data_IF_004364623405
#
_entry.id   IF_004364623405
#
_cell.length_a   1.000
_cell.length_b   1.000
_cell.length_c   1.000
_cell.angle_alpha   90.00
_cell.angle_beta   90.00
_cell.angle_gamma   90.00
#
_symmetry.space_group_name_H-M   'P 1'
#
loop_
_entity.id
_entity.type
_entity.pdbx_description
1 polymer ?
#
# COMPACT_ATOMS: atom_id res chain seq x y z
N UNK A 1 -25.14 15.28 8.19
CA UNK A 1 -23.43 15.38 8.14
C UNK A 1 -22.51 15.71 7.04
N UNK A 2 -21.96 16.87 7.35
CA UNK A 2 -21.34 17.35 6.06
C UNK A 2 -19.94 17.13 5.97
N UNK A 3 -19.66 16.36 4.38
CA UNK A 3 -18.64 16.00 3.86
C UNK A 3 -17.45 16.95 3.77
N UNK A 4 -17.62 18.64 4.30
CA UNK A 4 -16.24 19.52 4.25
C UNK A 4 -15.54 18.91 5.06
N UNK A 5 -16.20 18.68 6.34
CA UNK A 5 -14.98 18.16 7.97
C UNK A 5 -14.04 17.17 7.22
N UNK A 6 -14.10 16.45 6.23
CA UNK A 6 -13.31 15.33 6.21
C UNK A 6 -11.94 15.76 5.55
N UNK A 7 -12.54 16.59 4.76
CA UNK A 7 -11.06 16.94 3.45
C UNK A 7 -10.06 18.02 4.44
N UNK A 8 -10.76 18.91 5.61
CA UNK A 8 -9.81 19.86 6.43
C UNK A 8 -9.42 18.53 7.39
N UNK A 9 -9.66 17.80 7.82
CA UNK A 9 -8.57 16.41 8.56
C UNK A 9 -7.90 15.99 8.17
N UNK A 10 -7.55 16.16 6.56
CA UNK A 10 -6.60 15.37 5.75
C UNK A 10 -5.59 16.55 5.41
N UNK A 11 -5.63 17.39 5.95
CA UNK A 11 -4.84 18.81 5.51
C UNK A 11 -4.74 19.04 4.31
N UNK A 12 -5.56 18.71 3.18
CA UNK A 12 -5.75 19.01 1.94
C UNK A 12 -5.61 20.98 1.54
N UNK A 13 -6.09 21.51 2.77
CA UNK A 13 -6.19 23.15 2.84
C UNK A 13 -5.36 24.04 4.13
N UNK A 14 -4.82 25.07 3.57
CA UNK A 14 -4.58 25.43 4.92
C UNK A 14 -5.21 26.34 4.80
N UNK A 15 -5.38 27.03 5.78
CA UNK A 15 -5.65 28.67 5.93
C UNK A 15 -4.45 29.31 6.61
N UNK A 16 -4.20 29.73 5.64
CA UNK A 16 -2.94 31.18 6.37
C UNK A 16 -3.34 31.38 7.13
N UNK A 17 -2.89 31.87 8.45
CA UNK A 17 -2.84 33.01 9.18
C UNK A 17 -1.30 33.96 8.92
N UNK A 18 -2.12 35.34 7.95
CA UNK A 18 -1.09 36.28 8.40
C UNK A 18 -1.97 37.46 8.66
N UNK A 19 -1.23 38.44 9.82
CA UNK A 19 -1.73 39.43 10.60
C UNK A 19 -2.20 40.65 9.08
N UNK A 20 -2.54 42.03 10.37
CA UNK A 20 -3.78 42.80 9.71
C UNK A 20 -3.37 43.04 8.28
N UNK A 21 -4.66 42.77 7.54
CA UNK A 21 -5.36 43.33 6.34
C UNK A 21 -7.17 43.00 6.49
N UNK A 22 -7.84 43.64 5.41
CA UNK A 22 -9.48 43.57 5.94
C UNK A 22 -9.81 42.33 4.92
N UNK A 23 -10.73 41.87 6.56
CA UNK A 23 -11.07 40.75 5.81
C UNK A 23 -11.73 40.33 4.49
N UNK A 24 -12.46 41.31 4.00
CA UNK A 24 -13.47 41.26 3.00
C UNK A 24 -12.38 41.09 1.66
N UNK A 25 -11.19 42.43 1.75
CA UNK A 25 -10.80 42.11 0.40
C UNK A 25 -9.81 40.53 0.92
N UNK A 26 -9.55 40.26 1.68
CA UNK A 26 -8.86 38.67 1.25
C UNK A 26 -9.77 37.59 0.74
N UNK A 27 -11.10 37.66 1.01
CA UNK A 27 -11.89 36.59 0.64
C UNK A 27 -12.37 36.65 -1.19
N UNK A 28 -12.33 38.03 -1.25
CA UNK A 28 -12.63 38.77 -2.95
C UNK A 28 -11.10 38.43 -3.60
N UNK A 29 -9.81 38.42 -3.20
CA UNK A 29 -8.83 38.11 -3.80
C UNK A 29 -8.71 35.79 -3.62
N UNK A 30 -8.77 36.11 -2.92
CA UNK A 30 -8.70 34.42 -2.48
C UNK A 30 -9.88 33.76 -3.74
N UNK A 31 -10.87 33.93 -4.10
CA UNK A 31 -11.62 33.96 -4.81
C UNK A 31 -11.45 33.79 -6.04
N UNK A 32 -10.74 34.87 -6.61
CA UNK A 32 -9.91 35.22 -7.57
C UNK A 32 -8.81 34.63 -8.20
N UNK A 33 -7.90 34.06 -7.48
CA UNK A 33 -6.48 33.70 -7.87
C UNK A 33 -6.92 32.27 -7.22
N UNK A 34 -8.12 31.69 -7.22
CA UNK A 34 -8.67 29.83 -7.66
C UNK A 34 -8.12 29.71 -9.09
N UNK A 35 -7.44 29.76 -9.09
CA UNK A 35 -6.75 28.44 -9.76
C UNK A 35 -6.38 27.52 -9.31
N UNK A 36 -6.99 26.45 -9.43
CA UNK A 36 -6.35 25.13 -9.00
C UNK A 36 -4.75 24.99 -9.81
N UNK A 37 -4.22 25.53 -9.43
CA UNK A 37 -2.53 25.43 -9.22
C UNK A 37 -2.28 23.95 -8.56
N UNK A 38 -1.71 22.64 -9.54
CA UNK A 38 -1.80 21.43 -8.93
C UNK A 38 -0.51 21.35 -8.10
N UNK A 39 -0.72 21.27 -7.06
CA UNK A 39 0.60 21.69 -5.40
C UNK A 39 1.57 20.17 -6.35
N UNK A 40 2.48 20.94 -6.40
CA UNK A 40 3.69 19.56 -6.16
C UNK A 40 3.87 18.55 -6.03
N UNK A 41 3.51 18.52 -4.56
CA UNK A 41 2.98 17.13 -4.16
C UNK A 41 1.87 16.21 -4.36
N UNK A 42 1.32 16.81 -4.99
CA UNK A 42 0.10 15.94 -6.07
C UNK A 42 0.63 15.66 -6.97
N UNK A 43 1.63 16.27 -7.96
CA UNK A 43 2.02 15.54 -9.30
C UNK A 43 2.92 14.42 -8.64
N UNK A 44 3.70 14.31 -7.55
CA UNK A 44 4.12 13.18 -7.07
C UNK A 44 2.92 11.81 -6.71
N UNK A 45 2.10 12.46 -6.05
CA UNK A 45 1.07 11.25 -6.07
C UNK A 45 0.67 10.77 -7.38
N UNK A 46 0.25 11.51 -8.15
CA UNK A 46 -0.26 11.01 -9.45
C UNK A 46 0.54 10.27 -10.13
N UNK A 47 2.07 10.39 -10.37
CA UNK A 47 2.91 9.36 -10.86
C UNK A 47 3.13 8.26 -10.08
N UNK A 48 3.29 8.40 -8.56
CA UNK A 48 2.59 7.09 -7.76
C UNK A 48 1.19 6.19 -8.57
N UNK A 49 0.40 6.97 -8.58
CA UNK A 49 -0.89 6.14 -9.55
C UNK A 49 -0.98 6.00 -10.99
N UNK A 50 0.12 6.80 -11.51
CA UNK A 50 0.16 6.12 -13.06
C UNK A 50 0.52 4.87 -12.73
N UNK A 51 1.85 4.57 -12.31
CA UNK A 51 3.09 3.37 -12.03
C UNK A 51 1.99 2.55 -11.97
N UNK A 52 1.14 2.45 -10.51
CA UNK A 52 0.30 1.24 -10.11
C UNK A 52 -0.33 1.03 -11.28
N UNK A 53 -1.16 2.13 -11.93
CA UNK A 53 -2.13 1.99 -13.15
C UNK A 53 -1.36 1.23 -14.39
N UNK A 54 -0.35 1.59 -14.76
CA UNK A 54 0.67 0.49 -15.58
C UNK A 54 1.14 -0.73 -14.87
N UNK A 55 1.38 -0.41 -14.01
CA UNK A 55 1.44 -2.41 -12.88
C UNK A 55 0.23 -3.02 -13.11
N UNK A 56 -1.23 -2.60 -13.30
CA UNK A 56 -2.25 -2.74 -13.01
C UNK A 56 -2.54 -3.92 -15.10
N UNK A 57 -2.16 -2.35 -15.78
CA UNK A 57 -2.36 -2.73 -17.05
C UNK A 57 -1.45 -4.10 -17.65
N UNK A 58 -0.02 -4.23 -16.98
CA UNK A 58 0.90 -4.96 -17.65
C UNK A 58 0.08 -6.36 -16.18
N UNK A 59 -0.24 -6.67 -15.33
CA UNK A 59 -0.53 -7.54 -14.95
C UNK A 59 -1.98 -8.34 -15.90
N UNK A 60 -3.02 -7.03 -15.93
CA UNK A 60 -4.28 -7.94 -16.92
C UNK A 60 -4.02 -8.35 -17.95
N UNK A 61 -2.64 -7.41 -18.90
CA UNK A 61 -1.97 -7.59 -20.56
C UNK A 61 -1.51 -9.56 -20.30
N UNK A 62 -0.54 -9.65 -19.60
CA UNK A 62 0.22 -10.61 -18.62
C UNK A 62 -0.55 -11.60 -18.66
N UNK A 63 -1.78 -11.66 -18.00
CA UNK A 63 -2.87 -12.94 -17.34
C UNK A 63 -3.80 -13.15 -18.44
N UNK A 64 -3.98 -12.48 -19.60
CA UNK A 64 -4.69 -12.82 -20.91
C UNK A 64 -3.52 -13.39 -21.95
N UNK A 65 -2.29 -13.18 -21.83
CA UNK A 65 -1.51 -14.17 -22.93
C UNK A 65 -0.87 -15.34 -22.39
N UNK A 66 -0.93 -15.42 -21.17
CA UNK A 66 -0.02 -16.91 -20.61
C UNK A 66 -0.48 -18.07 -20.00
N UNK A 67 -1.88 -17.27 -19.77
CA UNK A 67 -2.90 -19.05 -19.17
C UNK A 67 -2.41 -18.80 -18.05
N UNK A 68 -3.39 -19.67 -17.22
CA UNK A 68 -3.19 -19.09 -15.69
C UNK A 68 -2.38 -20.48 -15.07
N UNK A 69 -1.75 -21.11 -15.86
CA UNK A 69 -0.19 -21.89 -15.25
C UNK A 69 1.25 -21.47 -14.62
N UNK A 70 0.97 -20.28 -14.18
CA UNK A 70 2.38 -19.67 -13.99
C UNK A 70 3.36 -20.82 -12.25
N UNK A 71 3.54 -21.93 -12.87
CA UNK A 71 4.59 -22.49 -11.59
C UNK A 71 5.47 -21.63 -11.95
N UNK A 72 6.09 -21.21 -10.31
CA UNK A 72 6.98 -20.19 -9.89
C UNK A 72 7.96 -19.69 -10.92
N UNK A 73 8.55 -20.52 -11.94
CA UNK A 73 9.32 -20.20 -12.89
C UNK A 73 10.91 -20.13 -12.23
N UNK A 74 11.50 -19.19 -12.82
CA UNK A 74 13.28 -18.74 -12.39
C UNK A 74 12.89 -17.77 -11.95
N UNK A 75 13.61 -17.62 -10.85
CA UNK A 75 13.57 -16.27 -9.91
C UNK A 75 13.75 -15.16 -10.37
N UNK A 76 14.06 -14.72 -11.36
CA UNK A 76 14.38 -13.83 -12.12
C UNK A 76 12.93 -13.29 -12.63
N UNK A 77 11.85 -14.33 -13.22
CA UNK A 77 10.56 -14.06 -13.94
C UNK A 77 9.85 -13.99 -12.05
N UNK A 78 9.99 -14.16 -11.45
CA UNK A 78 9.13 -14.53 -10.14
C UNK A 78 9.53 -13.13 -9.30
N UNK A 79 10.41 -12.60 -9.16
CA UNK A 79 10.99 -11.25 -8.91
C UNK A 79 10.32 -10.14 -9.49
N UNK A 80 10.17 -10.13 -10.93
CA UNK A 80 9.83 -9.06 -12.14
C UNK A 80 8.42 -9.21 -11.71
N UNK A 81 7.59 -10.25 -11.50
CA UNK A 81 6.49 -10.43 -11.86
C UNK A 81 5.70 -9.96 -10.25
N UNK A 82 6.03 -10.45 -9.56
CA UNK A 82 6.01 -9.94 -7.89
C UNK A 82 6.33 -8.44 -7.72
N UNK A 83 7.38 -8.15 -8.02
CA UNK A 83 7.41 -6.27 -7.96
C UNK A 83 6.36 -5.98 -8.78
N UNK A 84 5.98 -6.20 -9.85
CA UNK A 84 5.17 -5.50 -10.65
C UNK A 84 3.65 -5.69 -10.00
N UNK A 85 3.38 -6.52 -9.42
CA UNK A 85 2.03 -6.88 -9.06
C UNK A 85 2.12 -6.13 -7.47
N UNK A 86 3.73 -5.91 -6.59
CA UNK A 86 3.31 -5.01 -5.21
C UNK A 86 3.36 -3.82 -6.08
N UNK A 87 3.79 -3.23 -6.88
CA UNK A 87 3.65 -1.99 -7.56
C UNK A 87 2.54 -1.52 -8.00
N UNK A 88 1.40 -2.96 -8.34
CA UNK A 88 -0.09 -2.60 -8.79
C UNK A 88 -0.85 -2.42 -7.51
N UNK A 89 -0.73 -3.43 -6.26
CA UNK A 89 -1.56 -3.59 -5.56
C UNK A 89 -1.01 -2.58 -4.06
N UNK A 90 0.04 -2.75 -3.86
CA UNK A 90 0.84 -1.85 -2.46
C UNK A 90 1.02 -0.53 -2.15
N UNK A 91 1.85 0.16 -3.52
CA UNK A 91 1.79 1.39 -3.95
C UNK A 91 0.94 2.26 -3.63
N UNK A 92 -0.49 2.41 -4.23
CA UNK A 92 -1.69 2.77 -4.02
C UNK A 92 -1.72 3.27 -2.45
N UNK A 93 -0.99 2.80 -1.44
CA UNK A 93 -1.29 2.72 -0.13
C UNK A 93 -0.16 3.51 0.25
N UNK A 94 0.96 3.79 -0.53
CA UNK A 94 2.11 4.47 0.20
C UNK A 94 1.63 5.97 -0.26
N UNK A 95 0.61 6.82 -0.81
CA UNK A 95 0.22 7.52 -1.33
C UNK A 95 0.30 9.11 -0.45
N UNK A 96 -0.53 8.12 1.15
CA UNK A 96 -0.31 9.78 2.24
C UNK A 96 0.88 10.01 2.58
N UNK A 97 1.89 8.73 2.59
CA UNK A 97 3.29 9.06 2.80
C UNK A 97 4.37 10.26 1.93
N UNK A 98 3.91 9.55 0.53
CA UNK A 98 4.64 10.22 -0.52
C UNK A 98 4.31 11.76 -0.31
N UNK A 99 3.21 11.96 -0.16
CA UNK A 99 2.20 13.17 -0.26
C UNK A 99 3.31 13.90 1.21
N UNK A 100 2.87 13.41 1.88
CA UNK A 100 3.38 14.17 3.54
C UNK A 100 4.79 14.04 3.13
N UNK A 101 5.89 13.47 3.19
CA UNK A 101 7.33 13.67 2.47
C UNK A 101 7.18 14.45 1.62
N UNK A 102 7.00 14.54 0.05
CA UNK A 102 6.58 15.35 -0.65
C UNK A 102 6.35 17.11 -0.16
N UNK A 103 5.51 17.33 0.51
CA UNK A 103 5.38 18.52 1.27
C UNK A 103 6.36 18.75 2.33
N UNK A 104 6.99 17.89 2.79
CA UNK A 104 8.25 18.55 3.87
C UNK A 104 9.29 18.73 2.92
N UNK A 105 9.85 17.90 1.53
CA UNK A 105 10.75 17.67 1.09
C UNK A 105 10.90 19.32 -0.13
N UNK A 106 9.38 19.39 -0.74
CA UNK A 106 9.32 21.19 -1.27
C UNK A 106 10.04 21.95 -0.91
N UNK A 107 10.58 22.47 -2.50
CA UNK A 107 12.10 23.79 -1.78
C UNK A 107 13.44 23.04 -1.90
N UNK A 108 13.62 22.13 -1.60
CA UNK A 108 14.99 20.89 -1.47
C UNK A 108 15.51 20.45 -2.53
N UNK A 109 16.84 20.82 -3.19
CA UNK A 109 17.08 19.97 -4.34
C UNK A 109 17.11 18.62 -4.56
N UNK A 110 16.58 18.14 -5.79
CA UNK A 110 16.60 17.13 -5.47
C UNK A 110 15.02 16.03 -4.79
N UNK A 111 14.21 16.82 -4.74
CA UNK A 111 13.13 16.47 -3.62
C UNK A 111 12.15 15.48 -4.77
N UNK A 112 12.32 15.51 -5.96
CA UNK A 112 11.47 14.61 -6.93
C UNK A 112 12.46 13.12 -7.20
N UNK A 113 13.72 12.90 -6.86
CA UNK A 113 14.52 12.07 -6.92
C UNK A 113 14.27 11.62 -5.19
N UNK A 114 14.47 12.52 -4.52
CA UNK A 114 14.45 11.87 -3.42
C UNK A 114 12.65 10.99 -3.20
N UNK A 115 11.24 11.67 -3.35
CA UNK A 115 10.23 10.90 -3.86
C UNK A 115 10.28 9.57 -4.42
N UNK A 116 11.08 9.70 -5.55
CA UNK A 116 11.14 8.33 -5.87
C UNK A 116 12.12 7.33 -5.18
N UNK A 117 12.98 7.76 -4.28
CA UNK A 117 14.19 6.59 -3.57
C UNK A 117 12.78 6.30 -2.79
N UNK A 118 12.39 7.32 -1.94
CA UNK A 118 11.13 6.29 -1.00
C UNK A 118 9.96 5.40 -1.50
N UNK A 119 9.39 5.95 -2.62
CA UNK A 119 9.00 4.49 -3.50
C UNK A 119 9.86 3.05 -3.34
N UNK A 120 11.05 3.43 -4.35
CA UNK A 120 12.04 2.39 -4.67
C UNK A 120 12.23 1.70 -3.57
N UNK A 121 12.84 2.25 -2.48
CA UNK A 121 13.58 1.50 -1.05
C UNK A 121 11.81 0.71 -0.44
N UNK A 122 10.70 1.16 -0.86
CA UNK A 122 9.48 0.55 0.11
C UNK A 122 8.86 -0.33 -1.07
N UNK A 123 9.22 -0.47 -2.34
CA UNK A 123 9.47 -1.75 -3.38
C UNK A 123 10.53 -2.83 -3.29
N UNK A 124 11.86 -2.41 -2.40
CA UNK A 124 12.83 -3.37 -2.36
C UNK A 124 12.26 -4.00 -0.92
N UNK A 125 11.68 -3.75 0.27
CA UNK A 125 11.26 -4.21 1.16
C UNK A 125 10.27 -5.08 0.63
N UNK A 126 9.11 -5.05 0.08
CA UNK A 126 8.35 -5.89 -0.92
C UNK A 126 9.11 -7.16 -1.69
N UNK A 127 10.48 -7.01 -2.05
CA UNK A 127 10.70 -7.74 -3.15
C UNK A 127 11.95 -8.48 -2.12
N UNK A 128 12.55 -8.31 -1.26
CA UNK A 128 13.18 -9.07 0.01
C UNK A 128 12.16 -10.01 0.75
N UNK A 129 10.79 -9.38 0.77
CA UNK A 129 9.63 -10.55 1.32
C UNK A 129 9.53 -11.25 0.36
N UNK A 130 9.33 -10.66 -1.01
CA UNK A 130 8.95 -11.81 -1.83
C UNK A 130 10.35 -13.22 -2.30
N UNK A 131 11.81 -12.71 -2.20
CA UNK A 131 12.31 -13.60 -2.51
C UNK A 131 12.35 -14.46 -1.06
N UNK A 132 12.28 -13.92 -0.11
CA UNK A 132 12.37 -14.94 1.06
C UNK A 132 10.95 -15.95 0.78
N UNK A 133 9.99 -15.64 0.35
CA UNK A 133 8.57 -16.09 -0.06
C UNK A 133 8.92 -17.56 -0.71
N UNK A 134 9.74 -17.01 -1.83
CA UNK A 134 10.35 -18.16 -3.00
C UNK A 134 11.13 -18.90 -2.55
N UNK A 135 11.87 -18.56 -1.59
CA UNK A 135 13.05 -19.62 -1.29
C UNK A 135 12.36 -20.52 0.05
N UNK A 136 11.58 -19.98 0.90
CA UNK A 136 10.50 -20.92 1.40
C UNK A 136 9.88 -21.97 0.47
N UNK A 137 8.97 -21.26 -0.27
CA UNK A 137 8.68 -22.32 -1.19
C UNK A 137 9.29 -23.48 -1.85
N UNK A 138 10.02 -23.17 -2.30
CA UNK A 138 11.45 -24.10 -3.17
C UNK A 138 12.15 -24.84 -2.18
N UNK A 139 12.56 -24.39 -1.30
CA UNK A 139 13.13 -25.61 -0.28
C UNK A 139 12.03 -25.99 0.33
N UNK A 140 10.73 -25.83 0.94
CA UNK A 140 9.63 -26.80 1.07
C UNK A 140 8.93 -27.91 0.03
N UNK A 141 9.87 -27.68 -1.08
CA UNK A 141 9.10 -28.57 -2.37
C UNK A 141 7.52 -28.25 -2.60
N UNK A 142 7.07 -27.31 -2.47
CA UNK A 142 5.62 -27.10 -3.33
C UNK A 142 5.73 -27.17 -4.59
N UNK A 143 4.94 -27.64 -5.18
CA UNK A 143 3.09 -28.19 -4.55
C UNK A 143 3.01 -28.90 -3.58
N UNK A 144 2.20 -29.18 -2.68
CA UNK A 144 2.50 -30.18 -1.74
C UNK A 144 0.95 -30.91 -2.91
N UNK A 145 0.66 -32.07 -2.39
CA UNK A 145 -0.38 -32.76 -2.68
C UNK A 145 -2.12 -32.70 -2.01
N UNK A 146 -1.92 -31.78 -0.80
CA UNK A 146 -2.79 -31.29 -0.37
C UNK A 146 -2.85 -29.71 -0.49
N UNK A 147 -2.01 -28.78 -1.21
CA UNK A 147 -2.19 -27.61 -1.70
C UNK A 147 -3.66 -26.52 -1.18
N UNK A 148 -4.87 -27.19 -1.36
CA UNK A 148 -5.71 -26.35 -1.89
C UNK A 148 -5.98 -26.18 0.42
N UNK A 149 -6.26 -27.55 0.87
CA UNK A 149 -6.17 -27.26 2.33
C UNK A 149 -5.03 -26.42 3.03
N UNK A 150 -3.88 -26.45 2.37
CA UNK A 150 -2.96 -25.72 3.13
C UNK A 150 -2.96 -23.99 2.76
N UNK A 151 -3.10 -23.97 1.42
CA UNK A 151 -4.12 -22.43 1.15
C UNK A 151 -5.28 -21.68 1.79
N UNK A 152 -6.35 -22.91 2.29
CA UNK A 152 -7.14 -22.64 2.65
C UNK A 152 -6.51 -22.06 4.39
N UNK A 153 -6.12 -23.20 5.20
CA UNK A 153 -5.32 -22.87 6.57
C UNK A 153 -4.75 -21.83 6.34
N UNK A 154 -3.88 -21.56 5.35
CA UNK A 154 -2.82 -19.96 5.31
C UNK A 154 -4.03 -18.72 5.18
N UNK A 155 -5.15 -19.14 5.20
CA UNK A 155 -6.27 -17.54 4.83
C UNK A 155 -6.59 -17.78 6.29
N UNK A 156 -6.90 -18.83 6.73
CA UNK A 156 -7.92 -19.00 7.91
C UNK A 156 -6.70 -18.50 8.97
N UNK A 157 -5.31 -18.86 9.28
CA UNK A 157 -4.76 -17.55 10.33
C UNK A 157 -3.87 -16.58 9.67
N UNK A 158 -4.22 -16.30 8.43
CA UNK A 158 -4.46 -14.77 7.94
C UNK A 158 -5.97 -13.87 8.82
N UNK A 159 -6.67 -14.52 8.73
CA UNK A 159 -8.06 -14.22 9.70
C UNK A 159 -7.76 -13.94 10.51
N UNK A 160 -7.41 -14.68 11.48
CA UNK A 160 -6.65 -14.47 12.96
C UNK A 160 -5.88 -13.13 12.97
N UNK A 161 -4.57 -13.60 12.14
CA UNK A 161 -3.90 -12.50 11.97
C UNK A 161 -4.69 -11.39 12.32
N UNK A 162 -5.39 -10.91 11.56
CA UNK A 162 -6.13 -10.05 11.21
C UNK A 162 -7.00 -9.12 12.46
N UNK A 163 -6.92 -10.32 13.30
CA UNK A 163 -7.45 -9.32 14.80
C UNK A 163 -6.58 -9.24 15.69
N UNK A 164 -4.77 -9.82 15.65
CA UNK A 164 -3.88 -10.11 16.59
C UNK A 164 -3.22 -8.72 16.80
N UNK A 165 -3.17 -8.38 18.05
CA UNK A 165 -2.75 -6.92 18.58
C UNK A 165 -1.18 -6.77 18.02
N UNK A 166 -0.69 -7.55 16.99
CA UNK A 166 1.01 -7.33 16.29
C UNK A 166 0.46 -6.49 14.79
N UNK A 167 -0.63 -6.89 14.45
CA UNK A 167 -1.19 -5.95 13.50
C UNK A 167 -1.75 -4.56 13.67
N UNK A 168 -2.64 -4.75 15.04
CA UNK A 168 -3.03 -3.44 15.29
C UNK A 168 -1.37 -2.39 15.94
N UNK A 169 -0.47 -3.34 16.47
CA UNK A 169 0.63 -1.63 16.62
C UNK A 169 1.22 -1.67 15.17
N UNK A 170 1.19 -2.50 14.52
CA UNK A 170 2.09 -2.02 13.01
C UNK A 170 0.84 -1.40 11.77
N UNK A 171 -0.06 -1.44 12.02
CA UNK A 171 -1.19 -0.46 11.49
C UNK A 171 -0.92 0.91 12.42
N UNK A 172 -0.70 1.08 13.52
CA UNK A 172 -0.61 2.09 14.35
C UNK A 172 1.05 3.33 14.02
N UNK A 173 1.81 2.43 13.72
CA UNK A 173 2.95 2.62 13.44
C UNK A 173 2.96 3.42 11.38
N UNK A 174 2.21 2.55 11.09
CA UNK A 174 2.33 3.05 9.55
C UNK A 174 1.23 4.31 9.70
N UNK A 175 0.02 4.47 10.45
CA UNK A 175 -0.78 5.94 10.60
C UNK A 175 0.24 6.87 11.20
N UNK A 176 1.09 6.75 12.02
CA UNK A 176 1.96 7.73 12.42
C UNK A 176 3.23 8.20 11.31
N UNK A 177 3.60 7.42 11.22
CA UNK A 177 4.64 7.57 9.51
C UNK A 177 3.54 8.19 8.68
N UNK A 178 2.48 8.05 8.50
CA UNK A 178 1.46 8.94 6.92
C UNK A 178 1.41 10.26 7.84
N UNK A 179 1.57 10.61 8.96
CA UNK A 179 0.91 11.64 9.93
C UNK A 179 2.59 12.51 10.12
N UNK A 180 3.49 12.07 9.57
CA UNK A 180 4.71 12.65 9.44
C UNK A 180 5.29 13.92 9.80
N UNK A 181 4.58 14.76 10.53
CA UNK A 181 5.12 15.73 10.89
C UNK A 181 6.18 16.08 11.46
N UNK A 182 7.60 16.87 10.85
CA UNK A 182 8.76 17.20 11.39
C UNK A 182 9.69 17.77 10.46
N UNK A 183 10.69 18.39 10.60
CA UNK A 183 12.39 18.07 9.84
C UNK A 183 12.88 17.21 9.42
N UNK A 184 12.73 16.42 8.18
CA UNK A 184 13.81 15.09 7.90
C UNK A 184 15.00 15.38 8.45
N UNK A 185 15.30 14.08 9.87
CA UNK A 185 16.57 14.44 10.72
C UNK A 185 18.07 14.06 9.85
N UNK A 186 17.76 13.91 8.39
CA UNK A 186 19.01 13.08 7.71
C UNK A 186 19.27 14.02 6.56
N UNK A 187 20.36 13.91 5.37
CA UNK A 187 20.46 14.52 4.46
C UNK A 187 18.37 13.77 3.60
N UNK A 188 18.51 14.66 2.17
CA UNK A 188 16.92 14.18 2.16
C UNK A 188 16.82 12.68 1.17
N UNK A 189 17.89 12.49 0.76
CA UNK A 189 18.29 11.11 0.17
C UNK A 189 17.78 9.78 1.52
N UNK A 190 18.80 10.15 2.05
CA UNK A 190 18.62 8.96 3.62
C UNK A 190 17.85 9.14 4.00
N UNK A 191 16.80 10.54 4.35
CA UNK A 191 15.65 10.35 5.19
C UNK A 191 14.60 9.89 4.22
N UNK A 192 14.38 9.73 2.42
CA UNK A 192 13.39 9.87 1.82
C UNK A 192 13.76 7.40 1.97
N UNK A 193 15.17 7.18 1.79
CA UNK A 193 15.18 5.86 2.15
C UNK A 193 15.03 4.93 3.33
N UNK A 194 15.33 6.05 4.62
CA UNK A 194 15.15 5.43 6.11
C UNK A 194 13.38 5.61 6.36
N UNK A 195 12.41 6.64 5.57
CA UNK A 195 11.30 6.70 5.55
C UNK A 195 10.13 5.47 4.80
N UNK A 196 11.08 5.67 3.44
CA UNK A 196 10.62 4.32 2.64
C UNK A 196 10.48 2.88 3.63
N UNK A 197 11.42 2.94 4.23
CA UNK A 197 12.03 1.47 4.65
C UNK A 197 11.03 0.75 6.04
N UNK A 198 11.19 1.91 6.89
CA UNK A 198 10.25 1.95 8.10
C UNK A 198 8.94 2.06 7.97
N UNK A 199 8.03 2.15 6.98
CA UNK A 199 6.88 2.13 6.29
C UNK A 199 6.47 1.14 5.29
N UNK A 200 7.90 0.84 4.44
CA UNK A 200 7.60 -1.00 4.13
C UNK A 200 7.57 -1.46 5.50
N UNK A 201 8.81 -1.89 6.27
CA UNK A 201 8.69 -2.79 7.02
C UNK A 201 7.21 -3.02 8.28
N UNK A 202 6.72 -1.55 8.15
CA UNK A 202 4.97 -1.51 8.94
C UNK A 202 4.39 -2.34 8.37
N UNK A 203 4.16 -1.69 7.01
CA UNK A 203 3.09 -2.40 5.74
C UNK A 203 3.24 -3.31 5.93
N UNK A 204 4.61 -4.16 5.55
CA UNK A 204 4.34 -5.64 6.01
C UNK A 204 4.14 -6.16 6.81
N UNK A 205 4.27 -5.82 8.55
CA UNK A 205 3.96 -6.31 10.05
C UNK A 205 2.41 -5.85 9.68
N UNK A 206 1.71 -5.64 8.39
CA UNK A 206 -0.10 -5.02 9.11
C UNK A 206 -0.84 -6.08 7.73
N UNK A 207 0.13 -6.60 6.71
CA UNK A 207 -0.21 -7.25 5.47
C UNK A 207 0.78 -8.24 5.55
N UNK A 208 1.38 -8.91 6.30
CA UNK A 208 2.19 -10.27 5.63
C UNK A 208 1.32 -11.15 5.97
N UNK A 209 0.12 -11.70 6.80
CA UNK A 209 -0.32 -12.94 6.94
C UNK A 209 -1.26 -13.22 5.50
N UNK A 210 -1.66 -11.97 5.29
CA UNK A 210 -2.67 -12.04 3.54
C UNK A 210 -1.56 -12.19 2.45
N UNK A 211 -0.26 -11.69 2.33
CA UNK A 211 0.41 -12.26 1.70
C UNK A 211 1.00 -13.11 1.42
N UNK A 212 1.43 -13.87 2.98
CA UNK A 212 2.20 -15.82 2.97
C UNK A 212 0.64 -15.83 2.15
N UNK A 213 -0.58 -16.21 2.92
CA UNK A 213 -1.85 -16.78 2.25
C UNK A 213 -1.51 -16.57 0.22
N UNK A 214 -2.01 -15.85 0.20
CA UNK A 214 -1.59 -15.76 -1.45
C UNK A 214 -0.45 -16.22 -2.42
N UNK A 215 0.92 -15.86 -1.95
CA UNK A 215 1.68 -17.34 -2.15
C UNK A 215 1.66 -18.44 -2.59
N UNK A 216 0.85 -18.78 -0.90
CA UNK A 216 0.10 -20.38 -1.01
C UNK A 216 -0.83 -20.84 -1.69
N UNK A 217 -1.81 -19.84 -1.83
CA UNK A 217 -3.43 -20.08 -2.57
C UNK A 217 -2.77 -19.55 -4.16
N UNK A 218 -1.38 -19.92 -4.32
CA UNK A 218 -1.20 -19.22 -5.62
C UNK A 218 -0.94 -18.23 -6.71
N UNK A 219 0.21 -17.68 -7.48
CA UNK A 219 -0.05 -16.85 -8.16
C UNK A 219 -0.79 -16.85 -9.63
N UNK A 220 -1.78 -18.51 -9.60
CA UNK A 220 -2.31 -18.53 -10.82
C UNK A 220 -3.31 -17.63 -11.15
N UNK A 221 -4.11 -17.15 -10.32
CA UNK A 221 -5.12 -16.56 -10.64
C UNK A 221 -5.37 -14.72 -10.27
N UNK A 222 -5.11 -14.37 -11.27
CA UNK A 222 -5.65 -12.50 -11.67
C UNK A 222 -6.91 -12.64 -10.71
N UNK A 223 -7.89 -12.89 -10.24
CA UNK A 223 -8.84 -12.95 -9.79
C UNK A 223 -8.17 -12.84 -8.27
N UNK A 224 -7.69 -13.90 -7.32
CA UNK A 224 -7.46 -13.50 -6.29
C UNK A 224 -6.51 -12.06 -5.79
N UNK A 225 -5.34 -11.65 -7.12
CA UNK A 225 -4.69 -10.69 -7.05
C UNK A 225 -5.87 -9.62 -6.36
N UNK A 226 -6.94 -9.47 -7.48
CA UNK A 226 -7.99 -8.23 -7.48
C UNK A 226 -8.47 -8.41 -5.99
N UNK A 227 -8.71 -9.09 -5.69
CA UNK A 227 -10.10 -9.81 -4.39
C UNK A 227 -8.67 -8.69 -3.20
N UNK A 228 -7.51 -10.00 -3.02
CA UNK A 228 -6.72 -9.46 -1.86
C UNK A 228 -6.04 -7.96 -1.99
N UNK A 229 -5.86 -7.50 -3.29
CA UNK A 229 -5.90 -6.10 -3.32
C UNK A 229 -6.93 -4.76 -2.70
N UNK A 230 -8.28 -5.51 -2.86
CA UNK A 230 -9.17 -4.84 -2.40
C UNK A 230 -9.18 -4.93 -1.19
N UNK A 231 -9.11 -6.02 -0.47
CA UNK A 231 -8.95 -6.28 1.14
C UNK A 231 -8.28 -5.30 1.71
N UNK A 232 -6.82 -5.55 1.00
CA UNK A 232 -5.59 -5.16 2.00
C UNK A 232 -5.88 -2.93 1.87
N UNK A 233 -6.31 -2.97 1.00
CA UNK A 233 -6.42 -1.33 0.57
C UNK A 233 -7.60 -0.74 1.41
N UNK A 234 -9.09 -1.64 1.54
CA UNK A 234 -9.83 -1.53 2.53
C UNK A 234 -9.36 -1.66 3.99
N UNK A 235 -9.01 -2.33 4.75
CA UNK A 235 -8.16 -2.54 5.85
C UNK A 235 -6.87 -1.47 6.19
N UNK A 236 -6.45 -0.89 5.47
CA UNK A 236 -5.06 0.25 5.10
C UNK A 236 -6.01 1.23 5.09
N UNK A 237 -6.93 1.56 4.44
CA UNK A 237 -7.52 3.13 4.38
C UNK A 237 -9.24 3.15 5.49
N UNK A 238 -9.50 2.12 5.80
CA UNK A 238 -10.16 2.25 6.46
C UNK A 238 -10.23 3.28 8.25
N UNK A 239 -11.13 4.53 8.04
CA UNK A 239 -10.80 4.82 9.32
C UNK A 239 -10.53 4.22 10.40
N UNK A 240 -9.90 5.22 11.43
CA UNK A 240 -9.35 4.44 12.99
C UNK A 240 -10.70 4.18 14.08
N UNK A 241 -10.75 2.88 13.53
CA UNK A 241 -11.65 2.12 14.87
C UNK A 241 -13.06 2.06 14.42
N UNK A 242 -13.32 0.27 14.46
CA UNK A 242 -14.17 -0.22 15.04
C UNK A 242 -14.12 -1.96 15.31
N UNK A 243 -13.55 -2.41 16.08
CA UNK A 243 -13.56 -3.57 16.43
C UNK A 243 -14.39 -4.67 15.35
N UNK A 244 -15.30 -3.99 15.27
CA UNK A 244 -16.54 -4.83 14.40
C UNK A 244 -16.06 -5.08 12.87
N UNK A 245 -15.06 -3.30 11.94
CA UNK A 245 -15.23 -4.24 10.95
C UNK A 245 -13.67 -4.95 10.69
N UNK A 246 -12.74 -5.05 11.57
CA UNK A 246 -11.80 -5.93 11.50
C UNK A 246 -12.22 -7.67 11.64
N UNK A 247 -13.57 -7.91 12.98
CA UNK A 247 -14.03 -8.77 12.85
C UNK A 247 -14.82 -9.10 11.29
N UNK A 248 -15.71 -8.55 11.32
CA UNK A 248 -16.11 -8.75 9.67
C UNK A 248 -15.32 -9.16 8.98
N UNK A 249 -14.33 -7.99 8.34
CA UNK A 249 -13.57 -8.77 7.35
C UNK A 249 -12.29 -10.35 7.87
N UNK A 250 -12.35 -10.18 9.15
CA UNK A 250 -11.94 -11.53 9.95
C UNK A 250 -12.98 -12.80 9.26
N UNK A 251 -14.27 -12.60 9.43
CA UNK A 251 -15.27 -13.39 9.04
C UNK A 251 -15.34 -13.79 7.25
N UNK A 252 -14.98 -12.44 6.89
CA UNK A 252 -14.90 -12.94 5.05
C UNK A 252 -13.78 -13.32 4.58
N UNK A 253 -12.62 -13.28 5.53
CA UNK A 253 -11.77 -13.93 5.02
C UNK A 253 -11.69 -15.96 5.34
N UNK A 254 -12.51 -16.39 6.42
CA UNK A 254 -12.58 -16.90 7.30
C UNK A 254 -13.28 -17.72 6.21
N UNK A 255 -14.61 -17.38 5.98
CA UNK A 255 -16.02 -17.88 4.68
C UNK A 255 -15.03 -17.94 3.54
N UNK A 256 -14.23 -17.33 2.72
CA UNK A 256 -13.53 -17.03 1.90
C UNK A 256 -12.54 -18.16 1.61
N UNK A 257 -11.73 -18.71 2.56
CA UNK A 257 -11.16 -19.85 2.51
C UNK A 257 -11.82 -21.23 2.73
N UNK A 258 -12.70 -20.90 3.41
CA UNK A 258 -13.75 -22.22 3.19
C UNK A 258 -14.04 -22.82 2.26
N UNK A 259 -14.68 -21.38 1.65
CA UNK A 259 -15.29 -21.54 0.07
C UNK A 259 -14.12 -21.93 -0.73
N UNK A 260 -12.65 -21.61 -0.40
CA UNK A 260 -11.81 -21.82 -1.36
C UNK A 260 -11.42 -23.04 -1.50
N UNK A 261 -11.41 -24.07 -0.52
CA UNK A 261 -11.06 -25.33 0.01
C UNK A 261 -12.04 -26.17 0.06
N UNK A 262 -13.72 -25.57 -0.34
CA UNK A 262 -14.53 -26.74 -1.20
C UNK A 262 -14.84 -26.58 -2.57
N UNK A 263 -14.20 -25.60 -3.25
CA UNK A 263 -13.93 -25.84 -4.60
C UNK A 263 -12.87 -26.31 -5.29
N UNK A 264 -11.89 -26.45 -4.62
CA UNK A 264 -10.47 -27.19 -5.23
C UNK A 264 -10.63 -28.22 -4.92
#
# INVERSE_FOLDING_TARGET
MDGGRLFTAIGLVRLARPGGFCPACRVLMKARDARPELAKPTVAALVVLAVAGVAWAAMVHHSRMAGMDMGLGPIESFAVTWVVMMAAMMLPSAIPVVLEFARTAEGRRGWPVATGVLAVTYLGVWLIFGVVCYAIYTAARMPWPNQAMVAGLALALAGIYSVSPIKRASQARCRALCALHGPLPFNLMRSAAVVGARYGLSCLGCSAALMVAMVLIGMSSLWWGVILGIVVLTYKLAPPLRLRYELVLSLALVALAVAYIKMA
#
